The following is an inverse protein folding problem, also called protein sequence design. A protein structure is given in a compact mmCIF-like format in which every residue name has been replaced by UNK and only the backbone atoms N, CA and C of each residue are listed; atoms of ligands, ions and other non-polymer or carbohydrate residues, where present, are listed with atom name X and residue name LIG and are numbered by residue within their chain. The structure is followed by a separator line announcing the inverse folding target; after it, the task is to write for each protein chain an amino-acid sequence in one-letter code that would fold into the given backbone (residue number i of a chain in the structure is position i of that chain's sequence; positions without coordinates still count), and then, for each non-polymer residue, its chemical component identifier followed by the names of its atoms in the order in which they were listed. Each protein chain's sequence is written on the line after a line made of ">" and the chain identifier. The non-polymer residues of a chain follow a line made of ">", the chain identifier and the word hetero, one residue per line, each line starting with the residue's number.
data_IF_526096232674
#
_entry.id   IF_526096232674
#
_cell.length_a   1.000
_cell.length_b   1.000
_cell.length_c   1.000
_cell.angle_alpha   90.00
_cell.angle_beta   90.00
_cell.angle_gamma   90.00
#
_symmetry.space_group_name_H-M   'P 1'
#
loop_
_entity.id
_entity.type
_entity.pdbx_description
1 polymer ?
#
# COMPACT_ATOMS: atom_id res chain seq x y z
N UNK A 1 -25.51 12.50 2.08
CA UNK A 1 -24.36 12.34 2.38
C UNK A 1 -23.53 11.48 2.40
N UNK A 2 -23.22 10.34 1.64
CA UNK A 2 -22.47 8.96 1.60
C UNK A 2 -21.10 8.98 1.99
N UNK A 3 -20.51 8.59 3.20
CA UNK A 3 -19.10 8.63 3.63
C UNK A 3 -19.01 7.57 2.18
N UNK A 4 -17.60 7.21 2.21
CA UNK A 4 -17.19 6.22 1.64
C UNK A 4 -17.43 4.84 2.25
N UNK A 5 -17.64 3.62 2.10
CA UNK A 5 -17.67 2.43 2.48
C UNK A 5 -16.20 2.48 3.23
N UNK A 6 -16.39 1.96 4.61
CA UNK A 6 -15.02 1.79 5.35
C UNK A 6 -14.48 0.58 4.22
N UNK A 7 -13.04 0.45 4.36
CA UNK A 7 -12.21 -0.40 4.01
C UNK A 7 -12.43 -2.13 4.37
N UNK A 8 -13.00 -2.63 3.34
CA UNK A 8 -13.90 -3.76 3.69
C UNK A 8 -12.46 -4.95 3.99
N UNK A 9 -12.17 -5.38 4.99
CA UNK A 9 -11.57 -6.51 5.17
C UNK A 9 -11.18 -7.50 3.87
N UNK A 10 -10.46 -7.63 3.74
CA UNK A 10 -10.20 -9.28 3.16
C UNK A 10 -10.31 -10.43 4.09
N UNK A 11 -12.09 -10.95 4.31
CA UNK A 11 -12.71 -11.71 5.10
C UNK A 11 -11.78 -13.08 5.35
N UNK A 12 -10.92 -13.24 4.15
CA UNK A 12 -9.91 -14.65 4.04
C UNK A 12 -8.87 -14.41 4.92
N UNK A 13 -8.22 -13.16 5.01
CA UNK A 13 -7.26 -12.65 5.68
C UNK A 13 -7.32 -13.10 7.55
N UNK A 14 -8.51 -11.68 7.52
CA UNK A 14 -8.78 -11.77 8.99
C UNK A 14 -9.46 -13.63 9.38
N UNK A 15 -9.88 -14.48 8.65
CA UNK A 15 -10.22 -15.35 8.97
C UNK A 15 -8.49 -16.53 9.51
N UNK A 16 -7.69 -15.98 7.79
CA UNK A 16 -6.19 -16.96 8.24
C UNK A 16 -5.79 -16.65 9.70
N UNK A 17 -5.72 -15.36 10.11
CA UNK A 17 -5.03 -14.57 11.18
C UNK A 17 -5.87 -15.25 12.38
N UNK A 18 -7.66 -15.04 12.26
CA UNK A 18 -8.32 -15.96 13.30
C UNK A 18 -7.63 -17.37 13.63
N UNK A 19 -7.65 -18.08 13.14
CA UNK A 19 -7.52 -19.57 13.22
C UNK A 19 -6.13 -19.61 13.67
N UNK A 20 -5.42 -18.97 13.63
CA UNK A 20 -3.92 -18.59 14.39
C UNK A 20 -3.48 -18.14 15.61
N UNK A 21 -4.74 -17.20 16.32
CA UNK A 21 -4.95 -16.71 17.68
C UNK A 21 -5.32 -17.51 18.71
N UNK A 22 -3.99 -17.48 19.89
CA UNK A 22 -4.77 -18.40 21.05
C UNK A 22 -5.81 -17.33 21.85
N UNK A 23 -6.50 -17.41 22.89
CA UNK A 23 -7.20 -17.46 23.64
C UNK A 23 -8.22 -16.29 22.95
N UNK A 24 -8.43 -16.55 21.80
CA UNK A 24 -9.50 -15.44 21.25
C UNK A 24 -10.62 -15.12 21.73
N UNK A 25 -11.22 -13.64 22.16
CA UNK A 25 -12.22 -13.20 22.45
C UNK A 25 -13.29 -12.05 21.31
N UNK A 26 -14.10 -12.57 21.27
CA UNK A 26 -14.62 -11.61 19.75
C UNK A 26 -16.06 -10.43 20.84
N UNK A 27 -16.02 -9.34 20.46
CA UNK A 27 -16.83 -8.59 20.83
C UNK A 27 -17.21 -6.96 20.02
N UNK A 28 -18.00 -7.33 19.58
CA UNK A 28 -18.74 -6.79 17.97
C UNK A 28 -17.48 -6.76 16.92
N UNK A 29 -17.32 -5.29 16.41
CA UNK A 29 -16.24 -5.56 15.38
C UNK A 29 -14.74 -5.69 15.55
N UNK A 30 -14.65 -6.18 16.92
CA UNK A 30 -13.24 -6.45 17.43
C UNK A 30 -13.13 -7.56 17.98
N UNK A 31 -12.01 -8.19 17.93
CA UNK A 31 -11.14 -9.60 18.20
C UNK A 31 -9.98 -9.01 19.11
N UNK A 32 -9.92 -10.02 20.46
CA UNK A 32 -8.80 -9.76 21.36
C UNK A 32 -8.05 -11.48 21.44
N UNK A 33 -7.20 -10.89 21.45
CA UNK A 33 -6.30 -12.33 21.95
C UNK A 33 -4.73 -12.43 22.17
N UNK A 34 -4.19 -13.31 22.79
CA UNK A 34 -2.39 -13.11 22.81
C UNK A 34 -2.09 -12.44 21.47
N UNK A 35 -1.19 -11.88 21.75
CA UNK A 35 -0.10 -11.76 20.42
C UNK A 35 0.22 -12.94 19.75
N UNK A 36 0.67 -13.15 18.63
CA UNK A 36 1.37 -14.51 18.24
C UNK A 36 2.71 -14.37 17.89
N UNK A 37 3.29 -12.61 17.86
CA UNK A 37 4.54 -12.35 17.27
C UNK A 37 5.33 -12.51 18.92
N UNK A 38 4.93 -12.14 20.41
CA UNK A 38 5.61 -12.40 21.47
C UNK A 38 4.76 -13.07 22.53
N UNK A 39 5.61 -14.16 23.00
CA UNK A 39 5.17 -14.97 24.20
C UNK A 39 4.57 -14.03 25.39
N UNK A 40 3.51 -14.08 26.19
CA UNK A 40 3.11 -13.17 27.01
C UNK A 40 3.24 -14.12 27.91
N UNK A 41 3.58 -13.07 29.28
CA UNK A 41 4.30 -13.97 30.67
C UNK A 41 2.93 -14.40 30.97
N UNK A 42 1.76 -13.84 31.26
CA UNK A 42 0.57 -13.93 32.27
C UNK A 42 -0.55 -14.85 30.88
N UNK A 43 -0.83 -16.03 30.91
CA UNK A 43 -1.97 -16.62 30.48
C UNK A 43 -3.14 -15.41 29.95
N UNK A 44 -3.88 -15.02 31.06
CA UNK A 44 -4.72 -13.98 31.00
C UNK A 44 -4.87 -12.63 30.31
N UNK A 45 -3.93 -12.03 29.81
CA UNK A 45 -3.20 -11.31 28.82
C UNK A 45 -3.32 -11.25 27.71
N UNK A 46 -4.52 -10.48 27.01
CA UNK A 46 -4.33 -10.33 25.23
C UNK A 46 -4.16 -8.89 25.09
N UNK A 47 -2.86 -8.65 24.69
CA UNK A 47 -2.37 -7.58 24.68
C UNK A 47 -2.71 -7.52 23.03
N UNK A 48 -3.29 -7.92 22.11
CA UNK A 48 -3.75 -8.12 20.86
C UNK A 48 -4.74 -7.71 20.43
N UNK A 49 -5.26 -6.88 19.40
CA UNK A 49 -6.52 -6.76 19.00
C UNK A 49 -6.53 -6.88 17.65
N UNK A 50 -6.99 -7.27 17.10
CA UNK A 50 -7.50 -6.62 15.38
C UNK A 50 -9.78 -6.82 15.17
N UNK A 51 -9.37 -5.68 14.29
CA UNK A 51 -10.93 -4.79 14.16
C UNK A 51 -11.35 -6.15 12.88
N UNK A 52 -12.52 -6.69 12.88
CA UNK A 52 -12.92 -7.71 11.99
C UNK A 52 -13.01 -6.94 10.58
N UNK A 53 -13.82 -6.02 10.32
CA UNK A 53 -14.56 -5.12 9.52
C UNK A 53 -13.28 -4.51 8.51
N UNK A 54 -12.33 -4.57 8.84
CA UNK A 54 -10.90 -3.55 8.34
C UNK A 54 -9.64 -4.55 8.47
N UNK A 55 -9.56 -5.65 9.27
CA UNK A 55 -7.98 -6.29 9.37
C UNK A 55 -7.48 -5.92 9.82
N UNK A 56 -7.86 -4.19 10.30
CA UNK A 56 -6.73 -3.60 11.24
C UNK A 56 -6.13 -4.54 12.48
N UNK A 57 -4.68 -4.37 13.08
CA UNK A 57 -4.34 -5.09 14.26
C UNK A 57 -3.48 -4.44 14.76
N UNK A 58 -3.41 -4.45 16.35
CA UNK A 58 -2.14 -4.18 16.93
C UNK A 58 -1.69 -4.93 18.21
N UNK A 59 -0.42 -4.72 18.17
CA UNK A 59 -0.31 -5.50 19.63
C UNK A 59 -0.02 -3.78 21.10
N UNK A 60 -0.62 -3.95 21.79
CA UNK A 60 -0.59 -3.01 23.23
C UNK A 60 0.30 -3.52 23.94
N UNK A 61 1.56 -4.59 23.85
CA UNK A 61 2.75 -5.09 24.51
C UNK A 61 3.68 -4.11 24.42
N UNK A 62 4.53 -3.26 25.39
CA UNK A 62 5.51 -2.41 24.31
C UNK A 62 6.77 -3.06 24.52
N UNK A 63 6.63 -4.74 24.63
CA UNK A 63 8.17 -5.54 24.09
C UNK A 63 7.62 -5.98 22.40
N UNK A 64 6.26 -5.47 21.80
CA UNK A 64 6.24 -6.17 20.58
C UNK A 64 5.78 -4.75 19.76
N UNK A 65 4.79 -3.69 19.99
CA UNK A 65 4.38 -2.50 19.58
C UNK A 65 3.94 -3.08 18.49
N UNK A 66 3.70 -4.16 17.62
CA UNK A 66 3.09 -4.51 16.27
C UNK A 66 1.99 -3.56 15.94
N UNK A 67 1.91 -2.82 14.60
CA UNK A 67 0.86 -2.46 14.20
C UNK A 67 0.87 -2.20 12.39
N UNK A 68 -0.47 -2.69 12.13
CA UNK A 68 -0.57 -3.07 10.55
C UNK A 68 -1.92 -3.64 10.67
N UNK A 69 -2.33 -4.32 9.48
CA UNK A 69 -3.46 -5.46 9.19
C UNK A 69 -3.51 -6.85 9.14
N UNK A 70 -4.12 -7.90 8.67
CA UNK A 70 -4.23 -8.78 9.00
C UNK A 70 -3.08 -9.60 7.84
N UNK A 71 -2.85 -8.72 6.73
CA UNK A 71 -2.28 -9.48 5.36
C UNK A 71 -0.72 -9.06 6.30
N UNK A 72 -0.27 -8.16 6.82
CA UNK A 72 0.73 -7.92 7.38
C UNK A 72 1.02 -9.31 8.16
N UNK A 73 0.07 -8.85 9.39
CA UNK A 73 0.51 -10.02 10.19
C UNK A 73 0.30 -11.47 9.98
N UNK A 74 0.14 -11.68 8.44
CA UNK A 74 0.14 -13.13 7.92
C UNK A 74 1.42 -13.62 7.88
N UNK A 75 1.89 -12.07 7.13
CA UNK A 75 3.82 -12.63 6.76
C UNK A 75 4.46 -12.23 7.92
N UNK A 76 4.41 -11.88 9.28
CA UNK A 76 4.88 -11.81 10.06
C UNK A 76 5.14 -13.38 10.77
N UNK A 77 3.83 -14.12 10.56
CA UNK A 77 3.95 -15.26 11.02
C UNK A 77 4.40 -16.40 9.81
N UNK A 78 4.58 -16.23 8.97
CA UNK A 78 4.96 -16.82 8.13
C UNK A 78 4.06 -17.85 7.06
N UNK A 79 2.64 -17.51 7.21
CA UNK A 79 1.76 -17.64 6.79
C UNK A 79 1.13 -17.80 5.18
N UNK A 80 1.41 -18.51 4.64
CA UNK A 80 0.95 -18.01 3.21
C UNK A 80 -0.51 -17.72 2.89
N UNK A 81 -0.46 -16.41 2.06
CA UNK A 81 -2.18 -15.56 1.63
C UNK A 81 -1.60 -16.67 0.03
N UNK A 82 -2.27 -17.71 0.16
CA UNK A 82 -2.93 -18.35 -0.73
C UNK A 82 -3.63 -17.87 -2.18
N UNK A 83 -3.18 -17.09 -2.79
CA UNK A 83 -4.07 -16.13 -3.65
C UNK A 83 -4.25 -17.16 -5.00
N UNK A 84 -5.48 -17.18 -5.47
CA UNK A 84 -5.87 -18.24 -6.52
C UNK A 84 -6.63 -17.25 -7.85
N UNK A 85 -5.84 -17.68 -8.40
CA UNK A 85 -6.38 -17.52 -9.97
C UNK A 85 -8.09 -17.52 -10.70
N UNK A 86 -8.81 -16.07 -10.67
CA UNK A 86 -10.41 -16.75 -11.40
C UNK A 86 -10.40 -16.77 -12.53
N UNK A 87 -10.46 -17.14 -13.37
CA UNK A 87 -10.91 -17.60 -14.92
C UNK A 87 -9.82 -16.52 -15.95
N UNK A 88 -10.72 -15.59 -16.70
CA UNK A 88 -9.72 -15.05 -17.68
C UNK A 88 -9.03 -13.62 -17.16
N UNK A 89 -9.27 -13.41 -15.69
CA UNK A 89 -9.04 -12.26 -15.19
C UNK A 89 -7.52 -11.76 -14.54
N UNK A 90 -6.90 -10.80 -14.84
CA UNK A 90 -5.78 -10.53 -14.49
C UNK A 90 -5.29 -10.57 -13.43
N UNK A 91 -5.28 -11.75 -12.71
CA UNK A 91 -5.08 -11.60 -11.10
C UNK A 91 -3.35 -11.38 -10.80
N UNK A 92 -3.37 -10.31 -10.69
CA UNK A 92 -1.89 -9.62 -10.11
C UNK A 92 -0.94 -10.43 -8.59
N UNK A 93 -1.95 -11.43 -8.61
CA UNK A 93 -1.31 -12.06 -7.06
C UNK A 93 -1.59 -11.08 -5.92
N UNK A 94 -2.15 -9.81 -5.87
CA UNK A 94 -2.37 -9.25 -5.06
C UNK A 94 -3.85 -8.44 -4.20
N UNK A 95 -4.08 -8.76 -3.10
CA UNK A 95 -5.49 -8.26 -2.56
C UNK A 95 -6.27 -6.91 -2.91
N UNK A 96 -6.34 -6.51 -4.19
CA UNK A 96 -6.39 -4.98 -4.49
C UNK A 96 -8.02 -5.09 -4.04
N UNK A 97 -8.76 -5.80 -3.97
CA UNK A 97 -10.44 -5.63 -4.14
C UNK A 97 -10.68 -4.78 -2.72
N UNK A 98 -9.74 -4.59 -1.94
CA UNK A 98 -10.10 -4.08 -0.41
C UNK A 98 -9.92 -2.66 -0.83
N UNK A 99 -9.60 -1.79 -1.58
CA UNK A 99 -9.27 -0.45 -2.28
C UNK A 99 -9.76 -0.09 -3.69
N UNK A 100 -10.74 -0.86 -3.60
CA UNK A 100 -11.87 -0.56 -5.09
C UNK A 100 -11.40 -1.00 -6.36
N UNK A 101 -10.00 -1.85 -6.41
CA UNK A 101 -9.72 -1.95 -7.63
C UNK A 101 -10.18 -3.10 -8.15
N UNK A 102 -10.48 -2.82 -9.77
CA UNK A 102 -11.35 -3.96 -10.00
C UNK A 102 -10.74 -4.44 -11.31
N UNK A 103 -10.75 -5.57 -11.87
CA UNK A 103 -9.69 -6.39 -12.82
C UNK A 103 -11.40 -7.43 -13.83
N UNK A 104 -11.59 -6.88 -15.02
CA UNK A 104 -11.95 -7.57 -15.76
C UNK A 104 -11.65 -8.63 -17.11
N UNK A 105 -12.28 -8.61 -18.23
CA UNK A 105 -11.33 -9.78 -18.98
C UNK A 105 -10.96 -8.54 -20.60
N UNK A 106 -11.30 -7.22 -19.76
CA UNK A 106 -11.06 -5.89 -20.78
C UNK A 106 -9.70 -4.97 -20.26
N UNK A 107 -10.45 -4.94 -18.81
CA UNK A 107 -9.25 -4.02 -18.05
C UNK A 107 -9.24 -3.76 -16.34
N UNK A 108 -8.26 -3.28 -16.39
CA UNK A 108 -8.31 -2.86 -14.70
C UNK A 108 -8.68 -1.40 -14.88
N UNK A 109 -9.42 -0.97 -13.71
CA UNK A 109 -10.06 -0.14 -12.79
C UNK A 109 -9.23 0.06 -11.58
N UNK A 110 -8.66 1.42 -11.47
CA UNK A 110 -8.31 2.28 -10.22
C UNK A 110 -9.10 3.15 -9.95
N UNK A 111 -9.77 2.90 -8.84
CA UNK A 111 -10.71 4.31 -8.54
C UNK A 111 -10.10 5.04 -7.85
N UNK A 112 -9.91 6.59 -8.18
CA UNK A 112 -8.94 7.61 -7.27
C UNK A 112 -9.65 8.16 -6.16
N UNK A 113 -9.42 8.49 -5.29
CA UNK A 113 -10.42 8.87 -4.56
C UNK A 113 -9.47 10.31 -3.20
N UNK A 114 -10.10 11.37 -3.00
CA UNK A 114 -9.84 12.27 -2.29
C UNK A 114 -9.14 11.63 -0.98
N UNK A 115 -8.57 13.00 -0.40
CA UNK A 115 -8.01 12.73 0.99
C UNK A 115 -9.68 12.45 2.32
N UNK A 116 -10.77 12.73 1.32
CA UNK A 116 -12.33 12.43 2.48
C UNK A 116 -12.53 11.04 1.98
N UNK A 117 -12.40 10.92 1.43
CA UNK A 117 -12.85 9.65 0.81
C UNK A 117 -13.64 9.35 -0.67
N UNK A 118 -13.77 10.69 -1.35
CA UNK A 118 -15.09 11.06 -2.20
C UNK A 118 -14.34 10.09 -3.64
N UNK A 119 -14.85 9.58 -4.42
CA UNK A 119 -14.37 8.67 -5.53
C UNK A 119 -14.48 9.93 -6.57
N UNK A 120 -13.49 10.47 -7.18
CA UNK A 120 -13.22 11.77 -8.40
C UNK A 120 -13.58 11.07 -9.37
N UNK A 121 -12.55 10.16 -9.76
CA UNK A 121 -12.70 9.67 -11.54
C UNK A 121 -11.95 7.77 -11.07
N UNK A 122 -12.00 6.81 -12.23
CA UNK A 122 -11.18 5.76 -12.22
C UNK A 122 -10.16 6.58 -13.22
N UNK A 123 -9.17 5.73 -13.54
CA UNK A 123 -7.80 5.25 -13.90
C UNK A 123 -8.14 3.99 -14.15
N UNK A 124 -7.97 3.82 -15.89
CA UNK A 124 -8.19 2.46 -16.59
C UNK A 124 -6.91 1.73 -17.40
N UNK A 125 -6.68 0.71 -17.15
CA UNK A 125 -5.48 0.24 -17.80
C UNK A 125 -5.90 -1.11 -18.93
N UNK A 126 -6.59 -0.37 -19.92
CA UNK A 126 -6.52 -1.60 -20.89
C UNK A 126 -5.29 -3.03 -21.11
N UNK A 127 -5.92 -3.93 -21.02
CA UNK A 127 -5.37 -4.97 -21.37
C UNK A 127 -5.07 -5.40 -22.93
N UNK A 128 -5.90 -5.02 -23.90
CA UNK A 128 -5.78 -4.92 -25.33
C UNK A 128 -6.29 -3.19 -25.74
N UNK A 129 -5.61 -3.31 -26.72
CA UNK A 129 -6.16 -1.72 -27.59
C UNK A 129 -5.51 -0.44 -27.02
N UNK A 130 -5.76 0.21 -27.83
CA UNK A 130 -5.39 1.71 -27.41
C UNK A 130 -6.57 2.51 -27.11
N UNK A 131 -6.14 4.28 -26.38
CA UNK A 131 -4.66 3.91 -25.92
C UNK A 131 -5.34 3.17 -24.91
N UNK A 132 -3.69 2.46 -23.98
CA UNK A 132 -4.15 1.49 -23.26
C UNK A 132 -3.76 2.33 -22.12
N UNK A 133 -4.18 3.82 -21.10
CA UNK A 133 -4.62 4.04 -20.43
C UNK A 133 -4.94 5.01 -20.70
N UNK A 134 -5.90 5.47 -20.07
CA UNK A 134 -6.97 6.59 -19.99
C UNK A 134 -8.19 6.82 -18.56
N UNK A 135 -8.62 7.84 -18.66
CA UNK A 135 -9.08 8.43 -17.32
C UNK A 135 -10.81 8.34 -18.06
N UNK A 136 -11.78 7.72 -16.90
CA UNK A 136 -12.63 7.68 -17.18
C UNK A 136 -13.94 8.48 -16.71
N UNK A 137 -14.26 9.38 -17.05
CA UNK A 137 -15.30 10.40 -16.48
C UNK A 137 -15.60 10.72 -15.47
N UNK A 138 -15.50 11.66 -14.50
CA UNK A 138 -15.77 11.81 -13.01
C UNK A 138 -16.21 12.83 -12.65
N UNK A 139 -16.41 12.97 -11.94
CA UNK A 139 -16.44 14.82 -11.11
C UNK A 139 -15.43 15.88 -10.89
N UNK A 140 -14.46 15.09 -10.54
CA UNK A 140 -13.14 15.97 -10.40
C UNK A 140 -11.84 15.50 -11.05
N UNK A 141 -10.89 15.92 -11.52
CA UNK A 141 -9.77 15.38 -11.49
C UNK A 141 -8.72 15.41 -10.60
N UNK A 142 -8.47 14.27 -10.47
CA UNK A 142 -7.38 13.38 -9.47
C UNK A 142 -6.12 12.75 -10.58
N UNK A 143 -4.92 13.48 -9.64
CA UNK A 143 -4.17 13.01 -10.40
C UNK A 143 -3.06 12.19 -9.98
N UNK A 144 -3.36 11.67 -8.89
CA UNK A 144 -2.64 10.19 -7.94
C UNK A 144 -3.95 9.04 -7.51
N UNK A 145 -3.26 7.58 -7.48
CA UNK A 145 -4.32 6.83 -6.68
C UNK A 145 -3.29 6.72 -5.69
N UNK A 146 -3.72 6.85 -4.71
CA UNK A 146 -3.59 7.01 -2.95
C UNK A 146 -3.86 6.37 -2.33
N UNK A 147 -3.37 5.15 -1.17
CA UNK A 147 -4.06 4.13 0.17
C UNK A 147 -4.04 5.14 0.88
N UNK A 148 -5.13 5.55 1.05
CA UNK A 148 -5.74 7.14 2.37
C UNK A 148 -5.81 6.46 3.57
N UNK A 149 -6.21 5.46 3.64
CA UNK A 149 -6.06 4.35 4.99
C UNK A 149 -5.12 4.24 5.35
N UNK A 150 -3.84 3.70 4.47
CA UNK A 150 -2.52 3.22 4.92
C UNK A 150 -1.66 4.65 5.26
N UNK A 151 -2.21 5.72 4.42
CA UNK A 151 -1.67 7.02 5.15
C UNK A 151 -2.16 7.86 6.36
N UNK A 152 -3.41 7.37 6.38
CA UNK A 152 -3.84 7.99 7.49
C UNK A 152 -3.40 6.81 8.77
N UNK A 153 -3.47 5.71 9.28
CA UNK A 153 -2.69 4.94 9.85
C UNK A 153 -1.61 5.49 10.27
N UNK A 154 -0.75 5.16 9.27
CA UNK A 154 0.79 5.30 9.12
C UNK A 154 1.56 6.70 9.68
N UNK A 155 0.48 7.83 8.99
CA UNK A 155 0.82 9.30 10.47
C UNK A 155 0.81 9.58 10.96
N UNK A 156 -0.08 8.98 11.65
CA UNK A 156 -0.11 9.42 13.09
C UNK A 156 0.98 8.34 14.09
N UNK A 157 2.22 7.76 13.55
CA UNK A 157 2.94 6.13 13.84
C UNK A 157 4.23 6.83 13.47
N UNK A 158 4.50 6.68 11.98
CA UNK A 158 5.86 5.79 11.58
C UNK A 158 5.77 7.27 10.88
N UNK A 159 5.19 8.28 10.22
CA UNK A 159 5.28 9.61 9.47
C UNK A 159 6.25 8.99 8.07
N UNK A 160 6.42 8.39 7.35
CA UNK A 160 6.64 7.59 6.44
C UNK A 160 5.50 6.98 5.31
N UNK A 161 5.59 7.89 4.00
CA UNK A 161 5.21 7.18 2.82
C UNK A 161 5.73 7.36 1.42
N UNK A 162 5.06 5.81 0.60
CA UNK A 162 6.04 5.80 -0.42
C UNK A 162 5.54 6.38 -1.90
N UNK A 163 6.32 7.00 -2.68
CA UNK A 163 5.77 7.36 -4.09
C UNK A 163 6.66 6.87 -5.26
N UNK A 164 4.96 6.51 -5.92
CA UNK A 164 5.60 5.77 -7.15
C UNK A 164 5.39 6.01 -8.94
N UNK A 165 5.69 6.00 -9.92
CA UNK A 165 5.33 6.10 -11.39
C UNK A 165 4.20 5.57 -11.92
N UNK A 166 3.06 4.84 -10.93
CA UNK A 166 1.79 3.95 -11.27
C UNK A 166 1.10 3.78 -10.25
N UNK A 167 0.15 3.53 -10.49
CA UNK A 167 -1.35 2.99 -9.76
C UNK A 167 -0.78 1.52 -9.64
N UNK A 168 -0.45 0.57 -9.95
CA UNK A 168 -0.09 -0.84 -10.47
C UNK A 168 1.00 -0.86 -9.20
N UNK A 169 2.01 0.12 -9.15
CA UNK A 169 3.39 -0.06 -8.28
C UNK A 169 2.46 0.54 -6.97
N UNK A 170 2.04 1.49 -6.83
CA UNK A 170 1.34 1.95 -5.38
C UNK A 170 0.33 0.47 -5.06
N UNK A 171 -0.45 0.29 -5.60
CA UNK A 171 -0.97 -1.13 -4.95
C UNK A 171 -0.40 -2.35 -4.65
N UNK A 172 0.79 -2.34 -5.18
CA UNK A 172 1.28 -3.10 -4.84
C UNK A 172 2.31 -2.92 -3.55
N UNK A 173 2.52 -1.96 -3.25
CA UNK A 173 3.21 -1.35 -2.02
C UNK A 173 1.98 -1.41 -0.57
N UNK A 174 0.97 -0.83 -1.34
CA UNK A 174 -0.36 -1.12 -0.55
C UNK A 174 -0.91 -2.20 0.07
N UNK A 175 -1.11 -3.21 -0.86
CA UNK A 175 -1.49 -4.71 -0.07
C UNK A 175 -0.19 -5.20 0.25
N UNK A 176 1.19 -4.71 0.67
CA UNK A 176 1.66 -5.26 1.23
C UNK A 176 2.08 -4.38 2.60
N UNK A 177 1.25 -3.15 2.78
CA UNK A 177 1.27 -2.44 4.08
C UNK A 177 1.66 -1.31 3.94
N UNK A 178 2.47 -0.80 3.32
CA UNK A 178 3.29 0.53 3.09
C UNK A 178 2.23 1.76 2.68
N UNK A 179 1.92 2.51 2.99
CA UNK A 179 1.30 3.61 2.55
C UNK A 179 1.99 4.45 1.17
N UNK A 180 1.39 4.15 -0.14
CA UNK A 180 1.73 4.78 -0.91
C UNK A 180 0.66 5.48 -1.65
N UNK A 181 1.80 6.68 -2.87
CA UNK A 181 1.50 7.30 -3.80
C UNK A 181 1.54 7.18 -5.45
N UNK A 182 0.67 6.81 -6.10
CA UNK A 182 0.65 6.63 -7.52
C UNK A 182 1.00 8.07 -8.52
N UNK A 183 1.80 8.36 -8.62
CA UNK A 183 1.72 9.48 -9.28
C UNK A 183 1.54 8.52 -10.85
N UNK A 184 -0.12 9.32 -11.45
CA UNK A 184 0.08 8.61 -13.06
C UNK A 184 0.56 9.24 -13.73
N UNK A 185 1.39 9.19 -14.02
CA UNK A 185 2.23 10.28 -15.04
C UNK A 185 3.71 10.90 -14.74
N UNK A 186 4.88 11.18 -15.26
CA UNK A 186 5.92 12.33 -14.42
C UNK A 186 5.50 13.54 -14.60
N UNK A 187 4.90 14.01 -15.75
CA UNK A 187 4.11 15.47 -15.64
C UNK A 187 2.81 15.44 -14.65
N UNK A 188 2.61 14.79 -14.54
CA UNK A 188 1.28 14.81 -13.25
C UNK A 188 2.15 15.19 -12.04
N UNK A 189 3.55 15.12 -11.71
CA UNK A 189 3.24 15.27 -10.31
C UNK A 189 3.16 16.80 -9.63
N UNK A 190 3.41 17.81 -10.70
CA UNK A 190 3.21 19.50 -10.23
C UNK A 190 1.76 19.09 -9.57
N UNK A 191 0.61 18.49 -10.15
CA UNK A 191 -0.91 18.64 -9.70
C UNK A 191 -1.21 17.43 -8.25
N UNK A 192 -0.20 16.69 -8.16
CA UNK A 192 -0.19 15.68 -6.77
C UNK A 192 0.56 16.79 -5.98
N UNK A 193 1.44 17.51 -5.99
CA UNK A 193 2.51 18.20 -5.16
C UNK A 193 1.25 19.20 -4.39
N UNK A 194 0.66 19.90 -5.48
CA UNK A 194 -0.77 20.57 -4.81
C UNK A 194 -1.81 20.39 -4.66
N UNK A 195 -2.31 19.01 -4.93
CA UNK A 195 -3.72 18.34 -4.42
C UNK A 195 -3.65 16.81 -3.60
N UNK A 196 -2.66 16.45 -3.05
CA UNK A 196 -2.23 15.30 -2.28
C UNK A 196 -1.12 15.80 -1.34
N UNK A 197 -0.14 16.02 -1.56
CA UNK A 197 0.65 16.77 -0.29
C UNK A 197 0.33 17.80 1.34
N UNK A 198 -0.29 18.57 0.62
CA UNK A 198 -0.64 19.00 2.24
C UNK A 198 -1.49 18.25 2.69
N UNK A 199 -2.16 17.38 2.44
CA UNK A 199 -3.35 16.13 3.12
C UNK A 199 -2.62 15.13 3.48
N UNK A 200 -1.35 14.49 2.68
CA UNK A 200 -0.52 13.32 2.95
C UNK A 200 0.46 14.49 4.45
N UNK A 201 0.91 15.38 4.31
CA UNK A 201 1.25 16.56 5.76
C UNK A 201 0.64 16.35 6.57
N UNK A 202 -0.65 16.65 6.27
CA UNK A 202 -2.06 17.04 7.88
C UNK A 202 -2.12 15.35 8.46
N UNK A 203 -1.79 13.88 7.59
CA UNK A 203 -2.34 13.28 8.00
C UNK A 203 -0.68 12.39 9.34
N UNK A 204 0.19 13.52 8.95
CA UNK A 204 1.93 13.23 10.18
C UNK A 204 2.44 12.98 9.38
N UNK A 205 2.60 12.41 8.12
CA UNK A 205 3.92 11.98 7.26
C UNK A 205 4.75 13.38 7.08
N UNK A 206 5.84 13.04 7.63
CA UNK A 206 6.97 13.70 7.35
C UNK A 206 7.89 13.65 6.61
N UNK A 207 7.99 12.04 6.36
CA UNK A 207 8.94 11.76 5.17
C UNK A 207 8.40 10.83 3.93
N UNK A 208 9.09 11.15 2.55
CA UNK A 208 8.57 10.43 0.90
C UNK A 208 10.07 9.23 1.12
N UNK A 209 9.67 8.46 0.60
CA UNK A 209 10.46 7.55 -0.01
C UNK A 209 9.79 6.97 -1.54
N UNK A 210 10.82 7.95 -2.40
CA UNK A 210 10.62 7.93 -4.07
C UNK A 210 11.17 6.66 -4.95
N UNK A 211 10.33 5.61 -5.14
CA UNK A 211 10.68 4.25 -5.46
C UNK A 211 10.47 4.20 -7.18
N UNK A 212 11.67 4.84 -7.85
CA UNK A 212 11.36 5.34 -9.41
C UNK A 212 11.61 4.27 -9.93
N UNK A 213 10.82 3.74 -11.25
CA UNK A 213 11.24 2.99 -12.81
C UNK A 213 12.32 3.43 -12.64
N UNK A 214 13.12 1.76 -13.22
CA UNK A 214 14.39 1.15 -13.70
C UNK A 214 15.17 1.79 -14.96
N UNK A 215 14.58 2.81 -15.50
CA UNK A 215 14.86 3.60 -16.96
C UNK A 215 15.21 5.07 -16.57
N UNK A 216 15.78 5.93 -17.50
CA UNK A 216 16.09 6.94 -17.26
C UNK A 216 15.45 8.52 -16.90
N UNK A 217 14.05 8.22 -17.45
CA UNK A 217 12.91 9.05 -17.16
C UNK A 217 12.44 8.76 -15.45
N UNK A 218 12.39 7.37 -14.83
CA UNK A 218 12.26 7.19 -13.40
C UNK A 218 13.55 7.87 -12.96
N UNK A 219 14.79 7.80 -13.31
CA UNK A 219 15.90 8.23 -12.53
C UNK A 219 15.85 10.04 -12.74
N UNK A 220 15.29 10.58 -13.84
CA UNK A 220 15.01 11.76 -14.13
C UNK A 220 14.12 12.52 -13.06
N UNK A 221 12.93 11.71 -13.19
CA UNK A 221 12.10 12.24 -12.23
C UNK A 221 12.12 12.12 -10.83
N UNK A 222 13.00 10.78 -10.52
CA UNK A 222 13.13 10.86 -9.05
C UNK A 222 13.89 12.36 -8.59
N UNK A 223 15.27 12.41 -9.63
CA UNK A 223 15.67 13.45 -9.08
C UNK A 223 15.06 15.00 -9.24
N UNK A 224 14.48 14.92 -9.67
CA UNK A 224 13.15 16.69 -9.80
C UNK A 224 12.26 16.71 -8.60
N UNK A 225 11.24 15.36 -7.95
CA UNK A 225 10.91 15.19 -6.73
C UNK A 225 11.17 15.37 -5.60
N UNK A 226 12.89 14.68 -5.91
CA UNK A 226 13.28 14.74 -4.56
C UNK A 226 13.61 16.59 -4.16
N UNK A 227 14.19 17.52 -5.32
CA UNK A 227 13.95 18.96 -4.96
C UNK A 227 13.03 19.39 -4.47
N UNK A 228 11.81 19.15 -5.36
CA UNK A 228 10.35 19.37 -4.71
C UNK A 228 10.06 19.58 -3.64
N UNK A 229 10.08 18.16 -3.23
CA UNK A 229 9.72 17.46 -1.49
C UNK A 229 10.45 17.86 -0.62
N UNK A 230 11.63 18.07 -0.88
CA UNK A 230 12.63 18.66 -0.02
C UNK A 230 12.50 20.53 0.29
N UNK A 231 11.84 20.95 -0.60
CA UNK A 231 11.10 22.37 -1.02
C UNK A 231 9.72 22.65 0.04
N UNK A 232 9.08 21.63 -0.03
CA UNK A 232 8.16 21.64 1.12
C UNK A 232 8.45 20.82 2.20
N UNK A 233 9.71 20.95 2.49
CA UNK A 233 9.75 20.41 4.07
C UNK A 233 9.54 18.65 4.11
N UNK A 234 9.80 18.15 3.70
CA UNK A 234 9.73 16.75 3.56
C UNK A 234 11.08 16.00 3.77
N UNK A 235 11.20 15.07 4.40
CA UNK A 235 12.63 14.46 4.53
C UNK A 235 12.40 13.70 3.09
N UNK A 236 13.25 13.05 2.21
CA UNK A 236 13.45 12.71 0.86
C UNK A 236 14.29 11.47 1.29
N UNK A 237 13.97 10.56 1.21
CA UNK A 237 14.65 8.72 0.57
C UNK A 237 14.24 8.34 -1.16
N UNK A 238 15.70 8.09 -0.96
CA UNK A 238 15.12 7.46 -3.06
C UNK A 238 15.72 5.68 -2.52
N UNK A 239 14.80 4.84 -2.99
CA UNK A 239 14.74 3.57 -2.89
C UNK A 239 15.09 3.07 -4.02
N UNK A 240 16.33 2.92 -4.83
CA UNK A 240 16.19 2.15 -6.63
C UNK A 240 16.24 1.00 -6.48
N UNK A 241 15.61 0.28 -7.33
CA UNK A 241 15.21 -1.11 -7.91
C UNK A 241 16.25 -1.81 -8.04
N UNK A 242 16.69 -3.01 -8.24
CA UNK A 242 17.79 -3.78 -8.68
C UNK A 242 17.81 -3.98 -10.07
N UNK A 243 19.36 -3.98 -10.70
CA UNK A 243 19.92 -5.39 -10.70
C UNK A 243 18.75 -6.13 -12.19
N UNK A 244 18.63 -7.35 -11.14
CA UNK A 244 17.71 -8.20 -11.60
C UNK A 244 16.82 -8.47 -10.43
N UNK A 245 16.24 -9.80 -10.44
CA UNK A 245 15.32 -10.58 -8.88
C UNK A 245 15.32 -11.88 -9.50
N UNK A 246 15.30 -13.01 -9.04
CA UNK A 246 15.74 -14.14 -9.21
C UNK A 246 15.28 -14.51 -10.99
N UNK A 247 16.47 -14.12 -11.53
CA UNK A 247 16.91 -13.76 -12.99
C UNK A 247 16.01 -13.15 -13.64
N UNK A 248 15.31 -12.42 -13.37
CA UNK A 248 14.24 -11.68 -14.61
C UNK A 248 14.93 -10.45 -14.02
N UNK A 249 14.13 -9.49 -15.35
CA UNK A 249 14.77 -7.85 -14.92
C UNK A 249 13.76 -7.77 -14.15
N UNK A 250 14.01 -6.06 -13.17
CA UNK A 250 13.06 -5.21 -12.48
C UNK A 250 12.81 -3.83 -13.44
N UNK A 251 11.88 -4.05 -14.09
CA UNK A 251 11.72 -2.40 -14.36
C UNK A 251 10.87 -1.41 -13.02
N UNK A 252 9.93 -1.88 -12.20
CA UNK A 252 9.16 -1.37 -11.58
C UNK A 252 8.92 -2.10 -10.37
N UNK A 253 8.02 -2.15 -9.36
CA UNK A 253 7.97 -2.24 -8.02
C UNK A 253 6.95 -3.67 -8.24
N UNK A 254 6.03 -3.45 -8.60
CA UNK A 254 5.61 -4.43 -9.64
C UNK A 254 5.99 -5.67 -10.41
N UNK A 255 6.78 -5.27 -11.28
CA UNK A 255 7.82 -6.47 -11.67
C UNK A 255 8.77 -7.53 -10.60
N UNK A 256 9.51 -6.32 -9.38
CA UNK A 256 9.89 -6.74 -8.40
C UNK A 256 9.55 -8.00 -7.65
N UNK A 257 8.02 -7.70 -7.22
CA UNK A 257 7.31 -8.39 -6.84
C UNK A 257 7.09 -9.94 -7.87
N UNK A 258 6.58 -9.66 -9.35
CA UNK A 258 6.55 -10.78 -9.59
C UNK A 258 7.80 -12.24 -10.30
N UNK A 259 8.94 -10.53 -9.80
CA UNK A 259 9.96 -12.33 -9.37
C UNK A 259 10.61 -12.84 -8.38
N UNK A 260 9.84 -12.22 -7.61
CA UNK A 260 9.95 -12.66 -5.98
C UNK A 260 9.14 -13.51 -5.51
N UNK A 261 7.56 -13.28 -5.62
CA UNK A 261 6.80 -13.35 -5.02
C UNK A 261 6.55 -13.14 -3.14
N UNK A 262 6.08 -14.02 -2.69
CA UNK A 262 6.31 -13.98 -1.40
C UNK A 262 7.46 -13.35 -0.62
N UNK A 263 8.02 -13.23 -1.23
CA UNK A 263 9.74 -13.04 -0.77
C UNK A 263 9.77 -11.81 -0.75
N UNK A 264 8.82 -11.18 -1.93
CA UNK A 264 9.06 -9.08 -1.98
C UNK A 264 9.26 -8.22 -0.77
N UNK A 265 8.76 -8.86 0.19
CA UNK A 265 9.05 -7.80 1.26
C UNK A 265 10.06 -7.73 1.85
N UNK A 266 10.86 -9.26 2.16
CA UNK A 266 12.30 -8.99 2.82
C UNK A 266 13.09 -8.75 1.29
N UNK A 267 12.75 -8.76 -0.08
CA UNK A 267 13.57 -8.24 -0.91
C UNK A 267 13.75 -6.57 -1.12
N UNK A 268 12.58 -6.25 -1.10
CA UNK A 268 12.20 -4.46 -0.95
C UNK A 268 12.22 -3.81 0.61
N UNK A 269 12.06 -4.22 1.79
CA UNK A 269 12.65 -3.97 2.58
C UNK A 269 14.29 -3.76 2.27
N UNK A 270 15.30 -4.83 2.18
CA UNK A 270 16.39 -5.02 1.57
C UNK A 270 16.89 -3.66 0.69
N UNK A 271 16.18 -3.08 0.26
CA UNK A 271 16.81 -2.23 -0.71
C UNK A 271 17.25 -0.88 0.19
N UNK A 272 18.43 -0.19 0.10
CA UNK A 272 18.93 0.39 0.71
C UNK A 272 18.57 1.77 0.18
N UNK A 273 18.08 2.97 1.19
CA UNK A 273 17.10 4.22 1.05
C UNK A 273 18.17 5.28 1.18
N UNK A 274 18.39 6.36 0.20
CA UNK A 274 19.54 7.28 0.39
C UNK A 274 18.85 8.55 0.77
N UNK A 275 18.69 8.42 1.60
CA UNK A 275 18.15 9.89 2.48
C UNK A 275 18.70 11.02 2.55
N UNK A 276 17.30 11.74 2.29
CA UNK A 276 18.19 13.62 2.21
C UNK A 276 16.85 14.32 3.30
N UNK A 277 17.87 15.48 3.80
CA UNK A 277 16.96 16.21 4.25
C UNK A 277 16.73 17.31 4.14
N UNK A 278 15.66 18.49 4.50
CA UNK A 278 15.68 19.73 3.58
C UNK A 278 16.42 20.69 4.05
#
# INVERSE_FOLDING_TARGET
>A
MTTAPPAVADDRAVEIVRQRLEGVRVSGNQLSARCPLHRTEHPAQRPFSLELATGRCRCWSPKCAFTGNAQMLIRELGLESTVRVIGNTVDWGLPLGQYGITVDDHAARFPLYDHLGNRCRDHVRKHRGEPRFYFEKGERTYHAWVAWDLVREWGEGSGVAYIVEGDRDAGTLASHGWPSIGVLGVEHFSNVRDEVLPHVKQAGIGALVIVPDRDDAGRAAAKEWTQRLLADGFMVGVKPLPPTAKDKPVKDTYDLYAATGPAFPAHFDSLPVFWRSP
#
